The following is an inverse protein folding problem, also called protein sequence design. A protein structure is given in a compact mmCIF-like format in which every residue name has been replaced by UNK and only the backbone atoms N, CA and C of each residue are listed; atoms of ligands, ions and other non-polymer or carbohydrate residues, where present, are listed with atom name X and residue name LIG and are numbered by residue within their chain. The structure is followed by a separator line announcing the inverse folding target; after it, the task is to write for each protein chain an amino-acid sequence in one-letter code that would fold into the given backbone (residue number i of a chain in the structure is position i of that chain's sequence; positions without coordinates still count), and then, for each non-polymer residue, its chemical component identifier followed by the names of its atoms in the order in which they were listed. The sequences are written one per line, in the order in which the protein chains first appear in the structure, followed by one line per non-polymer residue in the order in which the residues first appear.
data_IF_182336513190
#
_entry.id   IF_182336513190
#
_cell.length_a   1.000
_cell.length_b   1.000
_cell.length_c   1.000
_cell.angle_alpha   90.00
_cell.angle_beta   90.00
_cell.angle_gamma   90.00
#
_symmetry.space_group_name_H-M   'P 1'
#
loop_
_entity.id
_entity.type
_entity.pdbx_description
1 polymer ?
#
# COMPACT_ATOMS: atom_id res chain seq x y z
N UNK A 1 -9.45 2.11 26.64
CA UNK A 1 -8.94 1.31 26.19
C UNK A 1 -9.10 1.97 24.70
N UNK A 2 -8.82 2.51 24.58
CA UNK A 2 -8.86 2.99 23.30
C UNK A 2 -7.91 2.27 22.65
N UNK A 3 -7.91 1.87 21.47
CA UNK A 3 -7.56 1.65 20.43
C UNK A 3 -7.60 2.25 19.61
N UNK A 4 -6.35 2.68 18.93
CA UNK A 4 -5.99 4.09 17.85
C UNK A 4 -7.06 3.30 16.74
N UNK A 5 -7.75 3.99 15.91
CA UNK A 5 -8.25 3.75 14.66
C UNK A 5 -6.98 2.89 13.75
N UNK A 6 -7.44 1.87 13.06
CA UNK A 6 -6.54 1.10 12.69
C UNK A 6 -6.22 2.82 11.20
N UNK A 7 -4.72 3.16 10.74
CA UNK A 7 -4.44 3.52 9.56
C UNK A 7 -5.00 3.28 8.38
N UNK A 8 -5.73 3.77 7.37
CA UNK A 8 -5.86 2.81 6.34
C UNK A 8 -5.82 3.96 5.40
N UNK A 9 -5.10 3.37 4.15
CA UNK A 9 -5.12 4.38 2.40
C UNK A 9 -6.24 3.37 2.10
N UNK A 10 -7.19 4.39 1.52
CA UNK A 10 -7.62 3.48 0.09
C UNK A 10 -7.23 3.73 -1.74
N UNK A 11 -6.69 2.82 -1.90
CA UNK A 11 -6.53 3.07 -3.69
C UNK A 11 -7.44 2.22 -4.36
N UNK A 12 -7.67 3.19 -5.31
CA UNK A 12 -8.95 2.48 -6.37
C UNK A 12 -8.73 2.99 -7.83
N UNK A 13 -9.31 2.20 -8.87
CA UNK A 13 -9.15 2.73 -9.95
C UNK A 13 -7.85 2.40 -11.02
N UNK A 14 -7.50 3.01 -11.82
CA UNK A 14 -6.29 2.62 -12.06
C UNK A 14 -5.57 3.48 -12.14
N UNK A 15 -4.20 2.96 -11.63
CA UNK A 15 -3.38 3.74 -10.95
C UNK A 15 -2.53 3.53 -11.89
N UNK A 16 -1.56 5.20 -12.25
CA UNK A 16 -0.94 5.74 -13.51
C UNK A 16 0.31 6.27 -12.70
N UNK A 17 1.54 6.45 -13.24
CA UNK A 17 2.49 7.04 -12.70
C UNK A 17 2.38 8.75 -12.37
N UNK A 18 1.56 9.50 -13.18
CA UNK A 18 0.73 10.72 -13.02
C UNK A 18 0.34 10.85 -11.25
N UNK A 19 -0.68 9.83 -11.33
CA UNK A 19 -1.38 9.98 -9.85
C UNK A 19 -0.63 9.36 -9.08
N UNK A 20 0.89 8.76 -8.87
CA UNK A 20 1.62 8.66 -7.57
C UNK A 20 2.05 9.16 -6.63
N UNK A 21 2.09 10.65 -7.33
CA UNK A 21 2.75 11.47 -5.96
C UNK A 21 1.56 11.79 -5.25
N UNK A 22 0.23 12.11 -5.98
CA UNK A 22 -0.93 12.40 -5.00
C UNK A 22 -1.01 11.47 -3.68
N UNK A 23 -0.94 9.97 -4.23
CA UNK A 23 -1.37 8.75 -3.50
C UNK A 23 -0.09 8.67 -2.30
N UNK A 24 1.18 9.54 -2.87
CA UNK A 24 2.05 9.51 -1.72
C UNK A 24 2.46 10.57 -0.54
N UNK A 25 1.21 11.41 -1.04
CA UNK A 25 0.79 12.55 -0.42
C UNK A 25 0.15 12.22 0.67
N UNK A 26 -0.88 11.70 0.22
CA UNK A 26 -2.09 11.21 0.81
C UNK A 26 -1.84 10.32 2.13
N UNK A 27 -0.90 9.14 1.75
CA UNK A 27 0.01 8.29 2.66
C UNK A 27 0.41 9.45 3.93
N UNK A 28 1.64 10.19 3.62
CA UNK A 28 2.03 11.02 4.38
C UNK A 28 1.39 11.80 5.09
N UNK A 29 -0.36 12.14 4.67
CA UNK A 29 -0.79 12.74 5.74
C UNK A 29 -1.13 11.87 6.79
N UNK A 30 -1.72 10.66 6.60
CA UNK A 30 -2.07 9.39 7.04
C UNK A 30 -0.76 9.24 8.25
N UNK A 31 0.22 9.52 7.83
CA UNK A 31 1.17 9.11 8.58
C UNK A 31 1.61 10.00 9.58
N UNK A 32 1.59 11.31 9.15
CA UNK A 32 1.48 12.21 10.01
C UNK A 32 0.50 12.26 11.58
N UNK A 33 -0.75 11.90 11.03
CA UNK A 33 -1.56 12.25 11.52
C UNK A 33 -1.90 10.67 12.46
N UNK A 34 -1.10 9.75 12.37
CA UNK A 34 -1.28 8.63 13.07
C UNK A 34 0.11 8.10 13.25
N UNK A 35 0.44 7.14 14.72
CA UNK A 35 1.60 6.88 15.26
C UNK A 35 1.55 5.47 15.15
N UNK A 36 0.55 4.68 14.22
CA UNK A 36 0.40 3.33 13.80
C UNK A 36 1.99 2.81 12.62
N UNK A 37 2.60 1.60 13.47
CA UNK A 37 3.52 1.31 12.98
C UNK A 37 3.35 1.19 11.24
N UNK A 38 2.00 -0.08 11.51
CA UNK A 38 1.54 -0.53 10.35
C UNK A 38 0.58 0.38 9.51
N UNK A 39 0.58 0.75 8.04
CA UNK A 39 -0.12 1.39 7.56
C UNK A 39 -1.31 0.07 6.40
N UNK A 40 -2.53 -0.33 6.81
CA UNK A 40 -3.18 -0.83 5.82
C UNK A 40 -3.53 -0.28 4.53
N UNK A 41 -2.95 -0.72 3.57
CA UNK A 41 -3.76 -0.14 2.17
C UNK A 41 -4.70 -0.86 1.24
N UNK A 42 -5.70 -0.48 1.49
CA UNK A 42 -6.41 -1.23 0.67
C UNK A 42 -6.67 -0.98 -0.69
N UNK A 43 -6.01 -1.89 -1.59
CA UNK A 43 -6.49 -2.20 -2.96
C UNK A 43 -6.78 -2.67 -3.87
N UNK A 44 -7.97 -3.31 -3.01
CA UNK A 44 -9.03 -3.95 -3.74
C UNK A 44 -9.72 -3.47 -5.01
N UNK A 45 -9.69 -2.24 -4.64
CA UNK A 45 -10.53 -1.51 -5.73
C UNK A 45 -9.67 -0.93 -7.19
N UNK A 46 -8.57 -1.59 -7.22
CA UNK A 46 -7.47 -1.04 -8.29
C UNK A 46 -8.26 -1.97 -9.41
N UNK A 47 -7.91 -1.45 -10.50
CA UNK A 47 -8.65 -2.08 -11.76
C UNK A 47 -7.49 -2.24 -12.65
N UNK A 48 -7.37 -3.49 -13.40
CA UNK A 48 -6.69 -3.55 -14.74
C UNK A 48 -4.79 -3.35 -14.08
N UNK A 49 -4.73 -3.88 -12.95
CA UNK A 49 -3.12 -3.87 -12.05
C UNK A 49 -2.18 -4.08 -13.55
N UNK A 50 -0.89 -3.03 -13.63
CA UNK A 50 0.13 -3.06 -14.13
C UNK A 50 1.44 -3.28 -13.82
N UNK A 51 2.67 -2.99 -14.33
CA UNK A 51 3.57 -2.18 -13.81
C UNK A 51 3.49 -1.02 -13.14
N UNK A 52 2.58 0.12 -13.49
CA UNK A 52 2.50 1.09 -13.25
C UNK A 52 2.06 1.51 -11.57
N UNK A 53 0.97 0.13 -11.35
CA UNK A 53 0.39 -0.36 -10.10
C UNK A 53 1.50 -0.59 -9.34
N UNK A 54 2.34 -1.49 -9.22
CA UNK A 54 3.46 -1.87 -9.08
C UNK A 54 4.34 -0.69 -8.46
N UNK A 55 4.82 0.23 -9.31
CA UNK A 55 5.49 1.23 -9.29
C UNK A 55 4.89 1.72 -8.15
N UNK A 56 3.72 2.18 -8.19
CA UNK A 56 2.85 3.24 -7.23
C UNK A 56 2.67 2.20 -5.70
N UNK A 57 2.95 1.48 -5.72
CA UNK A 57 3.01 0.48 -4.48
C UNK A 57 4.58 0.23 -4.21
N UNK A 58 5.24 0.51 -4.61
CA UNK A 58 6.56 0.27 -4.06
C UNK A 58 6.90 1.82 -3.52
N UNK A 59 6.52 2.40 -3.88
CA UNK A 59 7.04 4.18 -3.81
C UNK A 59 6.00 4.18 -2.49
N UNK A 60 4.69 3.88 -2.49
CA UNK A 60 4.21 4.05 -1.19
C UNK A 60 5.34 2.75 -0.17
N UNK A 61 5.63 1.94 -0.16
CA UNK A 61 6.10 1.17 0.72
C UNK A 61 7.38 2.46 1.26
N UNK A 62 7.91 2.93 0.27
CA UNK A 62 9.43 3.39 1.01
C UNK A 62 9.20 5.02 1.42
N UNK A 63 7.73 5.46 1.33
CA UNK A 63 7.63 6.64 1.94
C UNK A 63 7.12 5.73 3.54
N UNK A 64 6.39 4.89 3.36
CA UNK A 64 6.21 4.52 4.97
C UNK A 64 7.41 4.01 5.51
N UNK A 65 8.44 3.50 5.39
CA UNK A 65 9.51 3.02 5.80
C UNK A 65 10.45 4.20 6.18
N UNK A 66 10.60 5.39 5.35
CA UNK A 66 11.07 7.06 5.47
C UNK A 66 10.53 7.56 6.75
N UNK A 67 9.29 7.15 6.65
CA UNK A 67 8.64 7.76 8.14
C UNK A 67 8.52 7.13 9.40
N UNK A 68 9.63 6.35 10.01
CA UNK A 68 10.19 6.35 11.48
C UNK A 68 10.07 4.24 11.01
N UNK A 69 10.29 4.17 9.79
CA UNK A 69 10.57 2.07 9.60
C UNK A 69 8.72 2.38 9.74
N UNK A 70 7.91 2.89 9.24
CA UNK A 70 6.47 2.31 9.16
C UNK A 70 6.17 0.98 8.28
N UNK A 71 5.65 0.44 8.72
CA UNK A 71 5.23 -0.75 7.36
C UNK A 71 3.64 -0.68 6.65
N UNK A 72 3.85 -0.93 4.95
CA UNK A 72 2.80 -0.90 4.29
C UNK A 72 2.21 -1.91 4.20
N UNK A 73 1.06 -2.15 4.84
CA UNK A 73 0.62 -3.75 4.82
C UNK A 73 -0.88 -3.85 3.18
N UNK A 74 -0.70 -4.36 2.28
CA UNK A 74 -1.73 -4.11 1.55
C UNK A 74 -3.19 -5.34 2.15
N UNK A 75 -4.06 -5.25 1.73
CA UNK A 75 -5.59 -5.75 1.84
C UNK A 75 -6.13 -5.27 0.42
N UNK A 76 -6.81 -6.81 0.77
CA UNK A 76 -8.20 -7.24 -1.08
C UNK A 76 -7.26 -7.20 -1.92
N UNK A 77 -5.46 -7.61 -2.14
CA UNK A 77 -5.05 -7.73 -2.92
C UNK A 77 -5.81 -8.76 -4.11
N UNK A 78 -6.04 -7.90 -5.47
CA UNK A 78 -6.44 -8.86 -6.34
C UNK A 78 -5.57 -10.24 -6.75
N UNK A 79 -5.78 -10.93 -7.21
CA UNK A 79 -4.81 -12.09 -8.18
C UNK A 79 -4.01 -11.64 -8.88
N UNK A 80 -3.91 -10.70 -9.64
CA UNK A 80 -3.43 -10.49 -11.00
C UNK A 80 -2.68 -9.25 -10.42
N UNK A 81 -2.87 -8.42 -9.42
CA UNK A 81 -1.77 -7.56 -8.86
C UNK A 81 -1.03 -8.75 -7.97
N UNK A 82 -1.43 -9.32 -7.33
CA UNK A 82 -0.10 -10.19 -6.45
C UNK A 82 0.35 -10.98 -7.08
N UNK A 83 0.37 -11.29 -8.50
CA UNK A 83 1.02 -11.92 -9.63
C UNK A 83 2.15 -11.00 -9.62
N UNK A 84 1.70 -9.69 -9.77
CA UNK A 84 2.95 -8.97 -10.21
C UNK A 84 3.45 -8.57 -9.35
N UNK A 85 3.22 -8.66 -7.82
CA UNK A 85 4.18 -8.49 -6.92
C UNK A 85 5.12 -9.58 -7.04
N UNK A 86 4.56 -11.08 -6.76
CA UNK A 86 5.63 -11.51 -6.88
C UNK A 86 6.80 -11.86 -7.59
N UNK A 87 6.29 -11.56 -8.74
CA UNK A 87 6.95 -11.64 -9.78
C UNK A 87 8.47 -10.93 -9.87
N UNK A 88 8.05 -9.56 -9.27
CA UNK A 88 9.38 -8.34 -9.06
C UNK A 88 9.21 -8.54 -7.57
N UNK A 89 9.44 -9.22 -7.18
CA UNK A 89 9.60 -9.93 -5.43
C UNK A 89 8.92 -8.72 -4.73
N UNK A 90 8.36 -7.64 -4.17
CA UNK A 90 7.75 -6.98 -3.54
C UNK A 90 6.64 -7.49 -2.94
N UNK A 91 6.64 -8.72 -2.78
CA UNK A 91 5.75 -9.97 -1.85
C UNK A 91 6.49 -9.48 -0.28
N UNK A 92 7.40 -9.64 -0.34
CA UNK A 92 8.23 -9.56 1.04
C UNK A 92 8.56 -8.12 1.29
N UNK A 93 7.89 -7.16 0.89
CA UNK A 93 8.42 -5.83 0.72
C UNK A 93 7.44 -5.47 1.66
N UNK A 94 6.54 -5.43 0.99
CA UNK A 94 4.94 -5.14 1.66
C UNK A 94 4.32 -6.14 1.89
N UNK A 95 3.90 -6.24 3.30
CA UNK A 95 3.06 -6.99 3.98
C UNK A 95 2.09 -7.44 3.01
N UNK A 96 1.36 -8.41 3.03
CA UNK A 96 0.10 -9.15 2.15
C UNK A 96 -0.74 -9.27 3.60
N UNK A 97 -1.78 -8.76 3.62
CA UNK A 97 -3.10 -9.31 4.90
C UNK A 97 -3.54 -10.82 4.78
N UNK A 98 -3.66 -11.14 3.35
CA UNK A 98 -4.02 -12.50 3.59
C UNK A 98 -3.44 -12.96 3.96
N UNK A 99 -3.82 -14.09 4.44
CA UNK A 99 -3.35 -15.50 4.95
C UNK A 99 -3.69 -16.35 4.09
N UNK A 100 -2.28 -17.36 3.49
CA UNK A 100 -2.72 -19.05 2.95
C UNK A 100 -2.89 -19.86 3.62
N UNK A 101 -3.40 -20.78 3.45
CA UNK A 101 -3.93 -21.27 3.85
C UNK A 101 -3.03 -22.28 4.25
#
# INVERSE_FOLDING_TARGET
MDSLPPAVLVVSGRLTRAGTPRLCADLEAILTASEAAVVDCDVGGIVEPDLASVEAIARLSLVARRAGGRRLRLRGTPPELQLLLDLVGLSEVVGLAETPL
#
